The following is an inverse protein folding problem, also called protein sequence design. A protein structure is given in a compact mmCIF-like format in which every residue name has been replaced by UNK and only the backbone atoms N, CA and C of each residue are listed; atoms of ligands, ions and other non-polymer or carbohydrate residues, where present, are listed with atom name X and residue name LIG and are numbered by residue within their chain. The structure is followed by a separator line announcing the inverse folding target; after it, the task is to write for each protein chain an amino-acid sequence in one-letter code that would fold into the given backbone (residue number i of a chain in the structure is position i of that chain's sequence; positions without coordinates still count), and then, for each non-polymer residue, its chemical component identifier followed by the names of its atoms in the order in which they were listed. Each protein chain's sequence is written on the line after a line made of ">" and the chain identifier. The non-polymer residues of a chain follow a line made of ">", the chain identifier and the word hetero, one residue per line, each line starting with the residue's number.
data_IF_370508965307
#
_entry.id   IF_370508965307
#
_cell.length_a   1.000
_cell.length_b   1.000
_cell.length_c   1.000
_cell.angle_alpha   90.00
_cell.angle_beta   90.00
_cell.angle_gamma   90.00
#
_symmetry.space_group_name_H-M   'P 1'
#
loop_
_entity.id
_entity.type
_entity.pdbx_description
1 polymer ?
#
# COMPACT_ATOMS: atom_id res chain seq x y z
N UNK A 1 -1.28 6.66 -12.46
CA UNK A 1 -1.38 4.99 -12.08
C UNK A 1 -0.57 4.44 -11.04
N UNK A 2 -1.61 3.96 -10.22
CA UNK A 2 -1.20 3.68 -9.02
C UNK A 2 -0.17 2.61 -8.30
N UNK A 3 0.60 2.54 -7.73
CA UNK A 3 1.33 1.48 -7.67
C UNK A 3 1.14 0.13 -7.66
N UNK A 4 0.05 0.04 -6.86
CA UNK A 4 -0.92 -1.19 -7.92
C UNK A 4 -0.95 -1.91 -8.61
N UNK A 5 -1.50 -1.04 -9.74
CA UNK A 5 -1.17 -1.15 -10.90
C UNK A 5 -0.17 -1.34 -11.57
N UNK A 6 1.27 -1.41 -11.44
CA UNK A 6 1.99 -1.09 -11.67
C UNK A 6 3.29 -2.36 -11.12
N UNK A 7 2.80 -2.95 -10.58
CA UNK A 7 2.47 -4.04 -10.27
C UNK A 7 2.05 -5.48 -10.66
N UNK A 8 1.05 -4.94 -11.14
CA UNK A 8 -0.03 -6.05 -11.76
C UNK A 8 0.50 -6.05 -13.21
N UNK A 9 0.51 -5.17 -13.85
CA UNK A 9 1.18 -4.26 -14.83
C UNK A 9 2.61 -5.26 -15.33
N UNK A 10 3.75 -5.20 -14.48
CA UNK A 10 5.24 -5.42 -13.96
C UNK A 10 4.80 -7.65 -14.22
N UNK A 11 4.17 -8.25 -13.34
CA UNK A 11 3.91 -9.37 -12.91
C UNK A 11 3.71 -10.20 -14.29
N UNK A 12 2.67 -9.27 -15.27
CA UNK A 12 1.95 -10.26 -16.35
C UNK A 12 3.27 -10.30 -17.11
N UNK A 13 3.95 -9.13 -17.43
CA UNK A 13 5.04 -9.26 -18.58
C UNK A 13 5.94 -9.86 -17.89
N UNK A 14 6.78 -10.49 -16.96
CA UNK A 14 7.34 -10.90 -16.09
C UNK A 14 6.96 -12.54 -16.40
N UNK A 15 5.69 -12.64 -16.31
CA UNK A 15 5.11 -13.93 -16.63
C UNK A 15 4.97 -14.60 -17.98
N UNK A 16 4.50 -13.59 -18.71
CA UNK A 16 4.72 -13.72 -20.48
C UNK A 16 5.80 -14.21 -20.82
N UNK A 17 6.90 -13.00 -20.89
CA UNK A 17 8.70 -13.36 -20.91
C UNK A 17 9.01 -15.16 -21.15
N UNK A 18 8.33 -15.42 -19.53
CA UNK A 18 8.73 -16.48 -19.21
C UNK A 18 7.99 -17.98 -19.91
N UNK A 19 6.91 -17.69 -19.92
CA UNK A 19 6.05 -18.76 -21.36
C UNK A 19 6.94 -18.63 -22.42
N UNK A 20 6.86 -17.25 -23.31
CA UNK A 20 7.60 -17.53 -24.73
C UNK A 20 9.03 -18.31 -24.34
N UNK A 21 10.51 -18.66 -23.05
CA UNK A 21 11.28 -18.63 -23.03
C UNK A 21 11.26 -19.93 -23.20
N UNK A 22 9.93 -20.67 -22.26
CA UNK A 22 9.94 -21.95 -22.08
C UNK A 22 9.66 -22.73 -23.25
N UNK A 23 8.75 -21.96 -23.92
CA UNK A 23 7.97 -22.77 -25.87
C UNK A 23 9.20 -22.64 -26.29
N UNK A 24 9.78 -21.82 -26.77
CA UNK A 24 11.12 -21.78 -27.30
C UNK A 24 12.30 -22.60 -26.95
N UNK A 25 12.62 -22.93 -26.03
CA UNK A 25 13.33 -23.84 -25.43
C UNK A 25 13.22 -25.69 -25.37
N UNK A 26 11.68 -25.93 -25.68
CA UNK A 26 10.58 -26.86 -25.51
C UNK A 26 11.31 -28.01 -24.23
N UNK A 27 11.38 -26.85 -22.63
CA UNK A 27 11.28 -26.89 -21.79
C UNK A 27 9.70 -27.85 -21.06
N UNK A 28 9.13 -28.28 -21.81
CA UNK A 28 8.05 -28.33 -21.30
C UNK A 28 7.78 -29.11 -19.67
N UNK A 29 9.18 -29.68 -19.19
CA UNK A 29 8.74 -30.57 -17.99
C UNK A 29 9.21 -28.90 -16.75
N UNK A 30 9.37 -28.19 -17.05
CA UNK A 30 9.42 -26.89 -16.29
C UNK A 30 8.38 -25.86 -16.04
N UNK A 31 6.87 -26.36 -17.33
CA UNK A 31 5.57 -26.08 -17.15
C UNK A 31 4.80 -26.01 -15.26
N UNK A 32 4.93 -27.11 -14.94
CA UNK A 32 4.66 -26.96 -13.40
C UNK A 32 5.50 -26.28 -12.52
N UNK A 33 6.37 -26.07 -12.42
CA UNK A 33 7.20 -25.36 -11.62
C UNK A 33 6.64 -23.79 -11.52
N UNK A 34 6.87 -23.71 -13.01
CA UNK A 34 6.75 -22.26 -13.40
C UNK A 34 5.31 -21.75 -13.24
N UNK A 35 4.49 -22.59 -13.43
CA UNK A 35 2.92 -22.58 -12.84
C UNK A 35 2.71 -21.82 -11.12
N UNK A 36 3.13 -23.21 -10.95
CA UNK A 36 3.41 -23.20 -8.91
C UNK A 36 3.83 -21.96 -8.40
N UNK A 37 5.16 -21.17 -9.47
CA UNK A 37 6.11 -19.99 -9.17
C UNK A 37 5.15 -18.85 -9.23
N UNK A 38 4.41 -19.27 -10.77
CA UNK A 38 3.57 -18.04 -10.61
C UNK A 38 2.83 -17.52 -10.07
N UNK A 39 2.42 -18.86 -9.24
CA UNK A 39 1.30 -18.57 -8.38
C UNK A 39 1.05 -18.24 -6.75
N UNK A 40 2.71 -18.80 -6.75
CA UNK A 40 3.93 -18.06 -5.69
C UNK A 40 3.55 -16.47 -5.40
N UNK A 41 4.26 -16.27 -6.85
CA UNK A 41 4.48 -14.61 -7.19
C UNK A 41 3.03 -13.72 -6.87
N UNK A 42 1.96 -14.50 -7.57
CA UNK A 42 1.00 -13.76 -8.05
C UNK A 42 0.05 -13.64 -5.95
N UNK A 43 0.36 -14.52 -5.13
CA UNK A 43 0.05 -14.72 -3.81
C UNK A 43 1.31 -13.52 -3.03
N UNK A 44 2.09 -13.60 -3.59
CA UNK A 44 3.45 -12.50 -2.45
C UNK A 44 3.15 -11.54 -3.14
N UNK A 45 2.80 -11.14 -4.32
CA UNK A 45 2.88 -9.46 -4.69
C UNK A 45 1.03 -9.17 -4.91
N UNK A 46 0.06 -10.14 -4.07
CA UNK A 46 -1.10 -9.25 -3.90
C UNK A 46 -1.18 -8.39 -2.62
N UNK A 47 -1.40 -6.83 -3.44
CA UNK A 47 -1.05 -6.01 -2.05
C UNK A 47 -2.63 -5.95 -1.73
N UNK A 48 -2.62 -5.91 -0.46
CA UNK A 48 -3.93 -5.99 0.83
C UNK A 48 -4.88 -5.01 0.11
N UNK A 49 -6.34 -4.89 0.20
CA UNK A 49 -7.03 -3.58 -0.19
C UNK A 49 -7.30 -3.03 1.56
N UNK A 50 -7.26 -1.73 1.53
CA UNK A 50 -7.15 -1.00 2.79
C UNK A 50 -8.75 -1.05 3.02
N UNK A 51 -8.98 -1.34 4.21
CA UNK A 51 -10.13 -1.25 5.04
C UNK A 51 -9.98 -1.18 5.95
N UNK A 52 -9.30 -1.61 7.37
CA UNK A 52 -9.50 -1.51 9.00
C UNK A 52 -7.97 -0.95 8.92
N UNK A 53 -7.36 -0.66 10.02
CA UNK A 53 -5.95 -0.42 10.51
C UNK A 53 -5.22 -1.36 10.53
N UNK A 54 -5.52 -2.99 10.33
CA UNK A 54 -4.77 -4.29 10.21
C UNK A 54 -4.50 -4.23 8.68
N UNK A 55 -5.13 -3.80 7.76
CA UNK A 55 -4.85 -3.91 6.39
C UNK A 55 -4.43 -2.69 6.09
N UNK A 56 -4.48 -1.50 6.60
CA UNK A 56 -3.24 -0.43 6.49
C UNK A 56 -1.80 -1.02 6.81
N UNK A 57 -1.73 -1.35 7.77
CA UNK A 57 -0.87 -1.74 8.39
C UNK A 57 0.19 -2.89 7.11
N UNK A 58 -0.52 -3.72 6.91
CA UNK A 58 -0.22 -4.61 5.95
C UNK A 58 0.20 -4.02 4.84
N UNK A 59 -0.50 -3.55 4.08
CA UNK A 59 -0.34 -2.60 2.89
C UNK A 59 0.96 -1.56 3.07
N UNK A 60 0.99 -0.90 3.88
CA UNK A 60 1.98 -0.16 4.18
C UNK A 60 3.37 -1.09 4.66
N UNK A 61 3.38 -1.76 4.90
CA UNK A 61 4.58 -3.10 4.78
C UNK A 61 4.39 -3.62 3.97
N UNK A 62 3.63 -4.20 2.94
CA UNK A 62 4.07 -4.51 1.85
C UNK A 62 5.14 -3.42 0.81
N UNK A 63 4.27 -2.24 0.70
CA UNK A 63 4.65 -1.52 -0.17
C UNK A 63 6.11 -0.59 0.22
N UNK A 64 6.03 -0.17 0.99
CA UNK A 64 6.70 0.64 1.92
C UNK A 64 7.46 0.32 2.85
N UNK A 65 7.99 -1.37 3.53
CA UNK A 65 8.64 -2.21 4.58
C UNK A 65 8.27 -1.63 5.53
N UNK A 66 8.79 -2.70 6.72
CA UNK A 66 8.50 -3.33 7.63
C UNK A 66 9.30 -1.81 8.81
N UNK A 67 10.16 -0.90 8.48
CA UNK A 67 10.62 0.41 8.48
C UNK A 67 10.12 1.60 9.01
N UNK A 68 9.04 1.46 8.02
CA UNK A 68 8.20 2.43 7.72
C UNK A 68 6.94 2.23 8.26
N UNK A 69 6.42 0.94 8.74
CA UNK A 69 5.40 0.49 9.86
C UNK A 69 5.26 1.26 11.08
N UNK A 70 6.66 0.63 11.40
CA UNK A 70 7.20 1.10 12.86
C UNK A 70 7.44 2.92 13.26
N UNK A 71 7.77 3.36 12.04
CA UNK A 71 7.42 4.85 12.43
C UNK A 71 6.27 5.44 12.25
N UNK A 72 5.10 5.42 11.06
CA UNK A 72 3.54 5.17 11.47
C UNK A 72 3.09 4.71 12.65
N UNK A 73 3.34 3.62 12.99
CA UNK A 73 2.27 3.36 14.97
C UNK A 73 3.38 4.28 15.51
N UNK A 74 4.35 4.37 15.70
CA UNK A 74 4.69 5.74 17.10
C UNK A 74 4.05 7.23 16.60
N UNK A 75 4.22 7.59 15.55
CA UNK A 75 3.51 8.74 14.92
C UNK A 75 1.98 9.28 14.86
N UNK A 76 1.55 7.69 14.40
CA UNK A 76 0.04 8.27 14.16
C UNK A 76 -0.75 7.36 14.92
N UNK A 77 -2.16 7.67 15.21
CA UNK A 77 -2.86 6.79 15.74
C UNK A 77 -3.81 6.43 14.26
N UNK A 78 -4.47 5.11 13.94
CA UNK A 78 -4.67 5.09 13.22
C UNK A 78 -6.52 4.88 13.42
N UNK A 79 -7.70 5.43 12.96
CA UNK A 79 -9.04 4.96 13.45
C UNK A 79 -9.84 4.65 12.17
N UNK A 80 -10.73 4.10 12.32
CA UNK A 80 -12.04 3.78 11.18
C UNK A 80 -13.03 4.58 11.87
N UNK A 81 -13.53 5.43 10.89
CA UNK A 81 -14.57 6.35 10.88
C UNK A 81 -15.11 6.89 9.81
N UNK A 82 -16.43 7.11 9.83
CA UNK A 82 -17.04 7.77 9.48
C UNK A 82 -16.75 8.87 8.58
N UNK A 83 -17.00 9.10 6.93
CA UNK A 83 -16.50 10.51 6.10
C UNK A 83 -17.29 11.78 7.36
N UNK A 84 -17.65 11.78 8.51
CA UNK A 84 -18.26 12.89 9.83
C UNK A 84 -16.86 13.36 10.29
N UNK A 85 -15.78 12.67 10.07
CA UNK A 85 -14.24 12.89 11.11
C UNK A 85 -13.78 13.71 9.57
N UNK A 86 -14.12 14.23 8.72
CA UNK A 86 -13.63 15.20 8.25
C UNK A 86 -14.38 16.59 8.64
N UNK A 87 -15.51 16.54 8.60
CA UNK A 87 -16.48 18.11 8.76
C UNK A 87 -16.65 18.03 10.18
N UNK A 88 -16.02 17.43 11.19
CA UNK A 88 -15.40 17.98 12.80
C UNK A 88 -14.43 17.73 12.94
N UNK A 89 -13.25 18.79 12.48
CA UNK A 89 -12.10 18.51 12.71
C UNK A 89 -11.34 18.62 14.21
N UNK A 90 -12.67 19.02 14.71
CA UNK A 90 -11.69 20.00 16.30
C UNK A 90 -12.08 18.16 17.10
N UNK A 91 -12.98 17.93 16.68
CA UNK A 91 -12.70 16.19 17.69
C UNK A 91 -11.47 15.40 17.43
N UNK A 92 -11.11 15.25 16.32
CA UNK A 92 -9.86 14.39 15.94
C UNK A 92 -8.67 14.71 16.81
N UNK A 93 -7.88 14.47 17.33
CA UNK A 93 -6.44 14.46 17.67
C UNK A 93 -5.43 14.59 17.13
N UNK A 94 -4.88 15.83 17.18
CA UNK A 94 -3.77 15.35 15.98
C UNK A 94 -2.68 14.85 16.26
N UNK A 95 -2.14 13.87 14.64
CA UNK A 95 -1.09 12.93 14.10
C UNK A 95 -2.24 11.80 14.28
N UNK A 96 -3.60 12.31 13.63
CA UNK A 96 -4.70 10.77 13.48
C UNK A 96 -4.87 10.84 11.98
N UNK A 97 -4.84 9.20 12.17
CA UNK A 97 -5.04 8.89 10.52
C UNK A 97 -6.65 8.58 10.11
N UNK A 98 -7.92 8.82 9.84
CA UNK A 98 -9.13 8.08 9.54
C UNK A 98 -9.14 7.31 8.31
N UNK A 99 -9.61 5.96 8.56
CA UNK A 99 -10.29 5.23 6.98
C UNK A 99 -11.14 5.31 6.91
N UNK A 100 -11.75 6.11 6.00
CA UNK A 100 -13.22 6.45 5.35
C UNK A 100 -13.64 6.17 3.99
N UNK A 101 -14.26 4.99 3.81
CA UNK A 101 -14.68 4.27 2.86
C UNK A 101 -13.39 4.60 1.35
N UNK A 102 -13.26 4.99 0.64
CA UNK A 102 -12.13 5.11 -0.20
C UNK A 102 -11.13 6.71 0.02
N UNK A 103 -12.14 7.30 0.88
CA UNK A 103 -10.76 8.23 1.51
C UNK A 103 -10.27 7.69 2.46
N UNK A 104 -8.89 8.77 2.54
CA UNK A 104 -8.27 8.62 3.83
C UNK A 104 -7.76 10.48 4.63
N UNK A 105 -8.33 10.24 5.50
CA UNK A 105 -8.45 11.67 6.23
C UNK A 105 -7.03 11.91 7.40
N UNK A 106 -6.61 12.92 6.79
CA UNK A 106 -5.08 13.16 8.19
C UNK A 106 -5.28 14.18 8.34
N UNK A 107 -5.04 14.29 9.78
CA UNK A 107 -4.94 15.23 10.86
C UNK A 107 -3.35 15.47 11.24
N UNK A 108 -2.59 16.23 10.96
CA UNK A 108 -1.51 16.93 11.35
C UNK A 108 -1.02 18.10 11.40
N UNK A 109 -0.40 18.57 12.06
CA UNK A 109 0.37 19.93 12.50
C UNK A 109 -1.31 20.87 12.63
N UNK A 110 -2.01 20.42 13.58
CA UNK A 110 -3.25 21.43 13.27
C UNK A 110 -4.46 21.29 11.72
N UNK A 111 -4.02 20.97 10.99
CA UNK A 111 -4.38 20.54 9.20
C UNK A 111 -4.86 19.44 9.05
N UNK A 112 -6.46 19.57 8.33
CA UNK A 112 -6.84 18.56 7.70
C UNK A 112 -7.00 18.24 6.38
N UNK A 113 -6.80 16.79 5.90
CA UNK A 113 -6.21 16.82 4.12
C UNK A 113 -6.51 15.58 4.19
N UNK A 114 -8.03 15.82 3.21
CA UNK A 114 -8.84 14.74 2.37
C UNK A 114 -8.15 14.41 1.36
N UNK A 115 -8.04 12.94 1.20
CA UNK A 115 -7.60 12.47 -0.06
C UNK A 115 -7.72 10.85 -0.38
N UNK A 116 -7.74 10.60 -1.66
CA UNK A 116 -8.12 9.50 -1.70
C UNK A 116 -7.53 8.28 -0.95
N UNK A 117 -7.84 7.24 -0.71
CA UNK A 117 -7.14 6.29 0.19
C UNK A 117 -5.61 5.99 -0.05
N UNK A 118 -5.12 5.90 -1.14
CA UNK A 118 -4.12 5.25 -1.43
C UNK A 118 -2.83 6.40 -2.03
N UNK A 119 -3.36 7.46 -2.35
CA UNK A 119 -2.97 8.85 -2.78
C UNK A 119 -2.50 9.42 -1.43
N UNK A 120 -3.53 9.18 -0.13
CA UNK A 120 -3.29 9.70 1.29
C UNK A 120 -2.32 8.58 1.96
N UNK A 121 -2.22 7.60 1.63
CA UNK A 121 -0.81 7.12 2.43
C UNK A 121 0.36 7.41 1.72
N UNK A 122 0.39 7.60 0.24
CA UNK A 122 1.61 8.14 -0.43
C UNK A 122 1.85 9.53 -0.17
N UNK A 123 1.21 10.17 0.30
CA UNK A 123 1.20 11.48 0.46
C UNK A 123 1.76 11.95 2.27
N UNK A 124 1.22 10.62 3.00
CA UNK A 124 1.80 10.28 4.45
C UNK A 124 3.27 9.98 4.46
N UNK A 125 3.68 9.11 3.62
CA UNK A 125 4.64 8.48 3.07
C UNK A 125 5.77 9.48 3.10
N UNK A 126 5.61 10.48 2.01
CA UNK A 126 6.17 11.42 1.32
C UNK A 126 6.49 12.42 2.71
N UNK A 127 5.24 12.74 3.83
CA UNK A 127 6.04 14.22 4.63
C UNK A 127 6.68 13.22 5.81
N UNK A 128 6.35 11.86 6.47
CA UNK A 128 7.64 11.26 7.15
C UNK A 128 8.72 11.00 6.44
N UNK A 129 8.98 11.01 5.34
CA UNK A 129 10.58 10.80 4.62
C UNK A 129 10.84 12.32 4.61
N UNK A 130 10.36 12.94 4.47
CA UNK A 130 10.74 14.73 4.22
C UNK A 130 11.43 14.89 5.84
N UNK A 131 10.78 14.60 6.41
CA UNK A 131 11.05 15.47 8.24
C UNK A 131 12.15 14.31 8.64
N UNK A 132 12.19 13.00 8.03
CA UNK A 132 13.33 12.47 8.31
C UNK A 132 14.73 12.96 7.41
N UNK A 133 14.48 14.05 6.30
CA UNK A 133 16.15 13.89 6.15
C UNK A 133 16.42 15.41 6.13
N UNK A 134 15.68 16.08 7.31
CA UNK A 134 16.03 17.01 7.72
C UNK A 134 16.60 17.15 9.52
N UNK A 135 16.83 16.11 9.67
CA UNK A 135 17.94 15.85 10.95
C UNK A 135 19.16 14.82 10.78
#
# INVERSE_FOLDING_TARGET
>A
MNVRELYQVMLVSIISVLVIVLLSFKLYILIIPILLFSLYLAMETRIPDVKDAKTFYEYVRKVYGRNFVAMLRKKFNIIEGDNLAAFFPSTLKDNTIVISGDNLILKFNSNVVILSKYEGIDYLVNIIKKEFQQK
#
